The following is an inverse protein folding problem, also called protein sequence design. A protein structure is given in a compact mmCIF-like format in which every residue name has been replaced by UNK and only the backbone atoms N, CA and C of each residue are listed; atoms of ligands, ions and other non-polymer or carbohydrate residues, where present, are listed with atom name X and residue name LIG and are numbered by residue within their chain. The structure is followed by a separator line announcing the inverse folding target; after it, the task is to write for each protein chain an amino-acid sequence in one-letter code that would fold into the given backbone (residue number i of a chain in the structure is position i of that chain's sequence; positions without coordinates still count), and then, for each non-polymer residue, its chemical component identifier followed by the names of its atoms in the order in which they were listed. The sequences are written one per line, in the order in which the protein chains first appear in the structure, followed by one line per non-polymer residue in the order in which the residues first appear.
data_IF_290966672633
#
_entry.id   IF_290966672633
#
_cell.length_a   1.000
_cell.length_b   1.000
_cell.length_c   1.000
_cell.angle_alpha   90.00
_cell.angle_beta   90.00
_cell.angle_gamma   90.00
#
_symmetry.space_group_name_H-M   'P 1'
#
loop_
_entity.id
_entity.type
_entity.pdbx_description
1 polymer ?
#
# COMPACT_ATOMS: atom_id res chain seq x y z
N UNK A 1 8.26 13.12 -4.96
CA UNK A 1 6.90 11.85 -4.61
C UNK A 1 6.92 11.23 -3.82
N UNK A 2 5.37 11.13 -3.85
CA UNK A 2 4.77 10.15 -2.36
C UNK A 2 3.78 9.09 -3.32
N UNK A 3 4.61 8.03 -2.41
CA UNK A 3 3.91 6.63 -3.13
C UNK A 3 3.00 5.85 -2.45
N UNK A 4 1.61 5.65 -2.65
CA UNK A 4 0.66 4.96 -1.89
C UNK A 4 1.79 2.78 -1.73
N UNK A 5 1.38 2.61 -0.35
CA UNK A 5 1.92 1.07 -0.74
C UNK A 5 1.00 0.33 -0.74
N UNK A 6 -0.49 0.63 -0.70
CA UNK A 6 -1.71 -0.04 -1.49
C UNK A 6 -1.63 -0.25 -2.77
N UNK A 7 -1.96 -1.23 -3.29
CA UNK A 7 -2.13 -1.17 -4.76
C UNK A 7 -2.32 -2.76 -5.42
N UNK A 8 -3.18 -2.85 -6.17
CA UNK A 8 -3.29 -4.02 -7.19
C UNK A 8 -3.67 -4.17 -8.47
N UNK A 9 -2.78 -4.56 -9.02
CA UNK A 9 -2.39 -4.85 -10.91
C UNK A 9 -2.75 -6.34 -11.12
N UNK A 10 -3.52 -6.40 -12.38
CA UNK A 10 -3.54 -7.51 -13.22
C UNK A 10 -3.35 -7.62 -14.30
N UNK A 11 -2.74 -8.13 -15.24
CA UNK A 11 -2.13 -8.58 -16.40
C UNK A 11 -2.56 -9.47 -17.00
N UNK A 12 -3.22 -10.03 -17.98
CA UNK A 12 -3.75 -11.09 -18.62
C UNK A 12 -3.11 -11.10 -20.14
N UNK A 13 -2.62 -11.87 -20.90
CA UNK A 13 -1.82 -11.83 -22.00
C UNK A 13 -2.64 -13.60 -22.81
N UNK A 14 -3.57 -13.83 -24.01
CA UNK A 14 -3.38 -14.69 -24.23
C UNK A 14 -2.88 -15.06 -25.18
N UNK A 15 -2.33 -16.26 -25.43
CA UNK A 15 -1.02 -16.96 -26.76
C UNK A 15 -1.83 -18.10 -27.44
N UNK A 16 -0.65 -18.64 -28.21
CA UNK A 16 -1.38 -20.28 -28.88
C UNK A 16 -1.68 -21.19 -27.96
N UNK A 17 -0.50 -21.04 -26.93
CA UNK A 17 -0.63 -22.47 -25.86
C UNK A 17 -1.46 -22.25 -24.49
N UNK A 18 -1.85 -20.78 -24.50
CA UNK A 18 -2.53 -20.67 -23.53
C UNK A 18 -2.79 -19.34 -22.82
N UNK A 19 -3.49 -19.15 -21.76
CA UNK A 19 -3.71 -17.71 -21.20
C UNK A 19 -2.58 -17.62 -20.45
N UNK A 20 -1.57 -16.51 -20.21
CA UNK A 20 -1.15 -16.41 -19.07
C UNK A 20 -1.69 -14.88 -18.24
N UNK A 21 -1.60 -15.26 -16.95
CA UNK A 21 -2.14 -13.91 -15.41
C UNK A 21 -1.26 -13.90 -14.84
N UNK A 22 -1.15 -12.84 -14.61
CA UNK A 22 -0.38 -11.91 -13.45
C UNK A 22 -1.32 -10.94 -12.20
N UNK A 23 -1.30 -11.17 -11.03
CA UNK A 23 -1.75 -10.66 -10.18
C UNK A 23 -1.01 -9.60 -9.39
N UNK A 24 -0.70 -8.60 -8.92
CA UNK A 24 0.29 -8.16 -8.16
C UNK A 24 -0.50 -7.64 -6.98
N UNK A 25 -0.08 -7.97 -6.10
CA UNK A 25 -0.92 -7.46 -4.85
C UNK A 25 0.03 -6.48 -3.44
N UNK A 26 0.01 -5.47 -3.26
CA UNK A 26 0.78 -4.58 -2.31
C UNK A 26 0.28 -3.90 -1.32
N UNK A 27 0.50 -4.72 0.11
CA UNK A 27 -0.21 -3.60 1.54
C UNK A 27 0.98 -3.12 2.00
N UNK A 28 0.79 -2.62 2.97
CA UNK A 28 1.72 -2.15 4.22
C UNK A 28 2.21 -2.68 4.63
N UNK A 29 3.58 -2.67 4.53
CA UNK A 29 4.85 -3.30 5.20
C UNK A 29 6.27 -2.53 5.86
N UNK A 30 6.62 -2.87 6.58
CA UNK A 30 7.94 -2.30 7.03
C UNK A 30 8.87 -1.84 5.93
N UNK A 31 9.13 -3.34 5.34
CA UNK A 31 10.54 -3.45 4.69
C UNK A 31 9.63 -4.13 2.97
N UNK A 32 10.25 -4.41 2.24
CA UNK A 32 9.98 -5.24 0.93
C UNK A 32 10.10 -6.38 1.09
N UNK A 33 9.06 -7.14 0.85
CA UNK A 33 8.71 -8.52 1.55
C UNK A 33 7.79 -9.09 0.20
N UNK A 34 8.68 -9.57 -0.96
CA UNK A 34 7.80 -10.35 -2.31
C UNK A 34 7.71 -12.18 -1.41
N UNK A 35 6.30 -12.41 -1.83
CA UNK A 35 5.67 -13.68 -1.79
C UNK A 35 5.35 -13.93 -3.63
N UNK A 36 5.84 -14.65 -3.92
CA UNK A 36 5.79 -15.06 -5.23
C UNK A 36 5.34 -16.80 -5.45
N UNK A 37 3.98 -16.92 -6.02
CA UNK A 37 3.56 -17.93 -6.47
C UNK A 37 3.49 -18.17 -7.95
N UNK A 38 4.05 -19.51 -8.58
CA UNK A 38 4.38 -19.23 -9.89
C UNK A 38 4.29 -20.51 -9.98
N UNK A 39 3.77 -21.46 -11.00
CA UNK A 39 3.77 -22.76 -11.34
C UNK A 39 4.87 -23.39 -11.48
N UNK A 40 4.88 -24.92 -11.48
CA UNK A 40 6.29 -24.93 -11.39
C UNK A 40 7.42 -25.41 -13.19
N UNK A 41 6.43 -25.14 -14.19
CA UNK A 41 7.33 -24.23 -15.19
C UNK A 41 7.59 -23.43 -15.37
N UNK A 42 7.35 -22.39 -14.27
CA UNK A 42 7.69 -20.76 -14.35
C UNK A 42 8.67 -20.60 -12.98
N UNK A 43 9.44 -21.89 -12.35
CA UNK A 43 9.93 -21.56 -11.62
C UNK A 43 11.45 -20.50 -11.59
N UNK A 44 11.80 -20.73 -12.85
CA UNK A 44 13.23 -19.85 -13.46
C UNK A 44 12.80 -18.67 -13.23
N UNK A 45 11.64 -18.79 -13.16
CA UNK A 45 11.46 -16.83 -13.00
C UNK A 45 12.07 -16.38 -12.24
N UNK A 46 11.71 -17.13 -10.48
CA UNK A 46 11.86 -16.31 -9.47
C UNK A 46 12.67 -14.85 -9.19
N UNK A 47 14.18 -15.74 -9.30
CA UNK A 47 14.93 -15.09 -9.65
C UNK A 47 14.66 -13.01 -10.07
N UNK A 48 14.43 -13.33 -11.30
CA UNK A 48 14.29 -12.36 -12.20
C UNK A 48 12.96 -10.83 -11.28
N UNK A 49 12.00 -12.29 -11.03
CA UNK A 49 10.87 -11.41 -10.72
C UNK A 49 11.25 -10.89 -9.48
N UNK A 50 12.10 -11.62 -8.23
CA UNK A 50 12.63 -10.98 -7.01
C UNK A 50 12.99 -9.70 -7.76
N UNK A 51 14.61 -9.42 -8.47
CA UNK A 51 15.17 -8.58 -8.61
C UNK A 51 14.42 -7.83 -8.86
N UNK A 52 13.30 -7.47 -10.28
CA UNK A 52 12.49 -6.44 -10.67
C UNK A 52 11.53 -6.08 -9.44
N UNK A 53 11.43 -6.92 -8.48
CA UNK A 53 10.68 -6.19 -7.29
C UNK A 53 11.58 -5.33 -6.81
N UNK A 54 13.15 -5.84 -6.69
CA UNK A 54 13.46 -4.86 -5.50
C UNK A 54 13.90 -3.84 -6.03
N UNK A 55 14.01 -3.59 -7.41
CA UNK A 55 14.61 -2.67 -8.55
C UNK A 55 13.27 -1.43 -8.35
N UNK A 56 12.21 -1.84 -8.25
CA UNK A 56 11.13 -0.95 -8.71
C UNK A 56 10.57 -1.01 -7.50
N UNK A 57 10.44 -1.41 -5.95
CA UNK A 57 9.68 -0.94 -4.64
C UNK A 57 10.67 -1.01 -4.00
N UNK A 58 10.08 -0.02 -2.81
CA UNK A 58 10.98 -0.06 -1.32
C UNK A 58 10.11 -0.30 -0.75
N UNK A 59 9.43 -0.65 -0.29
CA UNK A 59 8.81 -0.81 0.79
C UNK A 59 7.70 -1.72 0.38
N UNK A 60 6.54 -2.47 1.32
CA UNK A 60 5.55 -3.01 0.99
C UNK A 60 5.66 -4.92 0.85
N UNK A 61 4.25 -5.65 1.67
CA UNK A 61 4.14 -6.87 1.00
C UNK A 61 4.05 -6.99 -0.05
N UNK A 62 4.13 -7.52 -0.65
CA UNK A 62 3.95 -8.05 -2.33
C UNK A 62 3.71 -9.25 -2.62
N UNK A 63 2.35 -9.67 -2.90
CA UNK A 63 1.77 -11.15 -3.22
C UNK A 63 2.08 -10.85 -4.94
N UNK A 64 2.58 -11.49 -5.48
CA UNK A 64 2.68 -12.30 -6.94
C UNK A 64 2.25 -13.70 -6.92
N UNK A 65 1.00 -13.68 -8.00
CA UNK A 65 0.56 -14.73 -8.55
C UNK A 65 0.92 -14.72 -9.82
N UNK A 66 0.93 -15.82 -10.45
CA UNK A 66 1.29 -16.15 -11.76
C UNK A 66 0.27 -17.85 -12.13
N UNK A 67 -0.83 -17.52 -12.80
CA UNK A 67 -1.50 -18.38 -13.52
C UNK A 67 -1.29 -18.87 -14.83
N UNK A 68 -1.21 -20.11 -15.42
CA UNK A 68 -1.10 -20.03 -16.34
C UNK A 68 -2.20 -21.07 -16.87
N UNK A 69 -3.12 -20.83 -17.79
CA UNK A 69 -3.93 -21.49 -18.31
C UNK A 69 -4.20 -22.25 -19.30
N UNK A 70 -3.53 -23.40 -19.64
CA UNK A 70 -3.08 -24.55 -20.57
C UNK A 70 -4.72 -24.81 -21.71
N UNK A 71 -4.73 -24.15 -22.51
CA UNK A 71 -5.38 -24.17 -23.55
C UNK A 71 -5.19 -25.80 -24.33
N UNK A 72 -6.01 -26.66 -24.39
CA UNK A 72 -5.98 -27.90 -24.95
C UNK A 72 -5.93 -27.18 -26.54
N UNK A 73 -5.13 -27.86 -27.35
CA UNK A 73 -4.53 -27.43 -28.79
C UNK A 73 -6.24 -28.05 -29.54
N UNK A 74 -6.71 -26.88 -30.10
CA UNK A 74 -7.57 -26.78 -31.18
C UNK A 74 -6.39 -26.72 -32.31
N UNK A 75 -5.98 -27.56 -32.23
CA UNK A 75 -5.22 -27.88 -33.32
C UNK A 75 -5.41 -29.07 -34.15
N UNK A 76 -4.94 -29.12 -35.56
CA UNK A 76 -4.51 -30.82 -36.02
C UNK A 76 -4.05 -31.78 -34.96
N UNK A 77 -4.75 -33.15 -34.96
CA UNK A 77 -4.03 -34.04 -34.54
C UNK A 77 -2.59 -34.30 -34.87
N UNK A 78 -1.40 -34.36 -34.70
CA UNK A 78 -0.45 -34.86 -34.90
C UNK A 78 -0.21 -36.16 -34.02
N UNK A 79 0.19 -36.67 -35.08
CA UNK A 79 0.81 -38.52 -34.46
C UNK A 79 2.42 -38.46 -34.70
N UNK A 80 2.86 -38.96 -33.98
CA UNK A 80 4.50 -39.15 -34.07
C UNK A 80 4.42 -40.63 -34.22
N UNK A 81 4.72 -40.62 -35.91
CA UNK A 81 4.38 -42.13 -36.37
C UNK A 81 5.02 -42.93 -35.93
N UNK A 82 6.61 -42.65 -36.00
CA UNK A 82 7.84 -43.43 -35.08
C UNK A 82 7.59 -44.31 -34.08
N UNK A 83 6.86 -43.82 -32.90
CA UNK A 83 6.42 -43.76 -31.59
C UNK A 83 5.20 -44.61 -32.12
N UNK A 84 4.67 -44.71 -32.95
CA UNK A 84 3.16 -45.35 -33.03
C UNK A 84 3.34 -46.80 -33.76
N UNK A 85 4.58 -46.73 -34.89
CA UNK A 85 5.31 -47.85 -34.84
C UNK A 85 6.06 -48.85 -34.45
N UNK A 86 6.73 -48.26 -33.47
CA UNK A 86 7.30 -49.38 -32.47
C UNK A 86 6.39 -49.83 -31.81
N UNK A 87 5.23 -49.09 -31.04
CA UNK A 87 4.14 -49.46 -30.07
C UNK A 87 3.49 -50.27 -30.93
N UNK A 88 2.62 -50.46 -31.99
CA UNK A 88 2.28 -51.48 -32.74
C UNK A 88 3.10 -52.44 -33.42
N UNK A 89 4.25 -52.37 -33.09
CA UNK A 89 5.42 -53.61 -33.24
C UNK A 89 5.62 -54.38 -32.10
N UNK A 90 5.57 -53.51 -31.04
CA UNK A 90 5.69 -54.41 -29.72
C UNK A 90 4.36 -54.77 -29.36
N UNK A 91 3.28 -54.37 -29.67
CA UNK A 91 1.92 -54.86 -29.37
C UNK A 91 2.04 -56.14 -30.27
N UNK A 92 2.16 -56.29 -31.56
CA UNK A 92 1.93 -57.66 -32.19
C UNK A 92 3.46 -58.50 -32.20
N UNK A 93 4.19 -58.64 -31.44
CA UNK A 93 4.93 -59.47 -30.81
C UNK A 93 4.03 -59.94 -29.89
N UNK A 94 3.49 -59.11 -29.22
CA UNK A 94 2.44 -59.93 -27.68
C UNK A 94 1.66 -60.39 -28.56
N UNK A 95 1.11 -60.04 -29.15
CA UNK A 95 -0.12 -60.70 -30.20
C UNK A 95 0.14 -62.10 -30.27
N UNK A 96 1.42 -62.12 -30.69
CA UNK A 96 2.10 -63.58 -31.46
C UNK A 96 2.02 -64.61 -30.38
N UNK A 97 2.44 -64.28 -29.04
CA UNK A 97 2.12 -64.83 -27.60
C UNK A 97 0.99 -65.67 -27.52
N UNK A 98 -0.45 -64.74 -27.79
CA UNK A 98 -1.57 -65.00 -27.39
C UNK A 98 -2.16 -65.98 -28.46
N UNK A 99 -3.27 -67.07 -27.60
CA UNK A 99 -3.89 -67.68 -28.14
C UNK A 99 -4.75 -67.13 -29.49
N UNK A 100 -6.07 -66.25 -28.82
CA UNK A 100 -6.62 -65.39 -30.10
C UNK A 100 -6.21 -64.25 -29.69
N UNK A 101 -5.49 -63.52 -30.95
CA UNK A 101 -5.71 -62.01 -29.67
C UNK A 101 -6.74 -61.11 -30.72
N UNK A 102 -7.17 -60.16 -30.04
CA UNK A 102 -8.24 -58.82 -30.34
C UNK A 102 -7.33 -58.12 -31.73
N UNK A 103 -7.71 -57.50 -32.72
CA UNK A 103 -7.03 -56.72 -33.47
C UNK A 103 -6.96 -55.11 -32.02
N UNK A 104 -5.77 -54.76 -32.89
CA UNK A 104 -5.32 -53.57 -32.53
C UNK A 104 -6.35 -52.38 -32.67
N UNK A 105 -6.56 -51.46 -31.69
CA UNK A 105 -7.24 -50.81 -31.35
C UNK A 105 -6.66 -49.26 -31.76
N UNK A 106 -6.96 -48.26 -33.59
CA UNK A 106 -6.03 -47.40 -32.93
C UNK A 106 -6.38 -46.48 -32.30
N UNK A 107 -7.71 -46.20 -31.76
CA UNK A 107 -8.08 -45.24 -30.79
C UNK A 107 -7.47 -45.39 -29.57
N UNK A 108 -6.68 -46.38 -29.12
CA UNK A 108 -6.21 -46.78 -27.98
C UNK A 108 -4.56 -46.81 -28.36
N UNK A 109 -4.07 -46.70 -29.43
CA UNK A 109 -2.50 -46.35 -29.46
C UNK A 109 -2.79 -44.89 -29.84
N UNK A 110 -3.62 -44.14 -29.73
CA UNK A 110 -3.60 -42.91 -30.14
C UNK A 110 -3.71 -42.16 -28.27
N UNK A 111 -3.76 -43.08 -27.82
CA UNK A 111 -4.41 -42.31 -26.28
C UNK A 111 -3.13 -42.58 -25.92
N UNK A 112 -1.89 -43.31 -26.32
CA UNK A 112 -0.64 -44.07 -25.52
C UNK A 112 0.25 -42.80 -25.27
N UNK A 113 0.95 -43.15 -24.21
CA UNK A 113 2.20 -41.72 -24.27
C UNK A 113 3.17 -41.55 -25.18
N UNK A 114 3.07 -40.37 -25.34
CA UNK A 114 4.07 -39.98 -26.84
C UNK A 114 3.66 -40.28 -28.30
N UNK A 115 2.28 -40.71 -28.28
CA UNK A 115 1.92 -40.88 -29.80
C UNK A 115 1.28 -39.81 -30.56
N UNK A 116 0.61 -39.33 -29.63
CA UNK A 116 -0.10 -37.59 -29.54
C UNK A 116 0.45 -36.61 -29.65
N UNK A 117 1.39 -35.98 -30.49
CA UNK A 117 2.37 -34.91 -29.85
C UNK A 117 1.37 -32.89 -30.33
N UNK A 118 1.34 -32.24 -29.12
CA UNK A 118 1.20 -31.49 -29.96
C UNK A 118 2.27 -30.45 -30.13
N UNK A 119 2.01 -29.21 -30.36
CA UNK A 119 3.23 -28.06 -30.90
C UNK A 119 3.58 -28.03 -29.37
N UNK A 120 5.21 -27.93 -29.30
CA UNK A 120 5.68 -28.36 -28.13
C UNK A 120 5.82 -27.09 -27.55
N UNK A 121 5.45 -26.42 -26.34
CA UNK A 121 5.57 -25.38 -25.51
C UNK A 121 7.18 -25.05 -25.48
N UNK A 122 7.96 -24.23 -26.22
CA UNK A 122 9.05 -23.70 -25.96
C UNK A 122 9.09 -22.69 -24.46
N UNK A 123 9.79 -23.93 -23.43
CA UNK A 123 9.85 -22.91 -22.36
C UNK A 123 10.91 -21.67 -22.22
N UNK A 124 11.31 -21.68 -22.74
CA UNK A 124 12.31 -20.29 -22.74
C UNK A 124 11.54 -19.28 -23.65
N UNK A 125 10.33 -19.38 -24.34
CA UNK A 125 9.53 -18.28 -24.94
C UNK A 125 8.42 -18.24 -23.87
N UNK A 126 8.12 -19.25 -23.48
CA UNK A 126 6.92 -18.96 -22.57
C UNK A 126 7.67 -18.10 -21.12
N UNK A 127 8.47 -18.06 -20.59
CA UNK A 127 9.44 -17.73 -19.63
C UNK A 127 9.62 -16.38 -19.67
N UNK A 128 9.87 -15.84 -20.98
CA UNK A 128 10.10 -14.59 -21.95
C UNK A 128 8.73 -13.89 -21.59
N UNK A 129 8.32 -14.89 -22.44
CA UNK A 129 6.14 -14.11 -21.98
C UNK A 129 5.74 -13.74 -21.29
N UNK A 130 5.88 -14.54 -19.93
CA UNK A 130 5.44 -14.19 -18.66
C UNK A 130 6.41 -13.12 -17.74
N UNK A 131 7.76 -13.08 -18.21
CA UNK A 131 8.44 -11.92 -17.68
C UNK A 131 8.15 -10.91 -18.08
N UNK A 132 7.78 -10.53 -19.34
CA UNK A 132 7.25 -9.63 -20.17
C UNK A 132 5.99 -8.71 -19.45
N UNK A 133 5.30 -9.56 -19.45
CA UNK A 133 3.70 -9.76 -18.72
C UNK A 133 4.18 -9.18 -17.21
N UNK A 134 4.92 -9.93 -16.86
CA UNK A 134 5.46 -9.12 -15.04
C UNK A 134 5.62 -7.84 -14.69
N UNK A 135 6.50 -7.54 -15.56
CA UNK A 135 6.89 -6.07 -16.03
C UNK A 135 5.45 -5.11 -16.19
N UNK A 136 5.11 -5.37 -17.38
CA UNK A 136 3.72 -5.01 -17.53
C UNK A 136 2.81 -4.45 -16.27
N UNK A 137 2.55 -5.81 -15.44
CA UNK A 137 1.69 -5.35 -14.51
C UNK A 137 2.36 -5.03 -12.95
N UNK A 138 3.85 -4.37 -13.07
CA UNK A 138 5.20 -4.05 -11.93
C UNK A 138 4.48 -2.45 -12.48
N UNK A 139 4.78 -1.92 -13.61
CA UNK A 139 3.96 -0.75 -14.02
C UNK A 139 2.85 -0.45 -14.09
N UNK A 140 2.20 -1.30 -14.21
CA UNK A 140 0.25 -1.00 -13.56
C UNK A 140 0.12 -0.74 -12.19
N UNK A 141 1.13 -1.20 -11.36
CA UNK A 141 0.78 -1.39 -10.05
C UNK A 141 1.79 0.01 -9.69
N UNK A 142 3.03 0.07 -9.82
CA UNK A 142 3.93 1.29 -9.46
C UNK A 142 2.89 2.81 -9.94
N UNK A 143 2.15 2.62 -11.31
CA UNK A 143 1.53 3.84 -11.58
C UNK A 143 0.26 4.20 -10.62
N UNK A 144 -0.47 2.95 -10.26
CA UNK A 144 -1.37 2.78 -8.91
C UNK A 144 -1.24 3.29 -7.72
N UNK A 145 0.10 3.01 -7.50
CA UNK A 145 0.60 3.76 -6.56
C UNK A 145 1.10 4.97 -6.11
N UNK A 146 1.73 5.28 -7.60
CA UNK A 146 1.47 6.88 -7.53
C UNK A 146 0.85 7.49 -7.71
N UNK A 147 -0.78 7.36 -8.35
CA UNK A 147 -2.08 8.04 -8.24
C UNK A 147 -2.88 7.71 -7.00
N UNK A 148 -2.52 6.96 -6.05
CA UNK A 148 -2.89 6.95 -4.72
C UNK A 148 -2.09 7.68 -3.50
N UNK A 149 -0.91 7.79 -4.29
CA UNK A 149 -0.05 8.59 -3.04
C UNK A 149 -0.24 9.94 -3.72
N UNK A 150 -0.49 10.63 -4.65
CA UNK A 150 -1.24 11.86 -5.06
C UNK A 150 -2.46 12.46 -4.58
N UNK A 151 -3.37 11.22 -4.54
CA UNK A 151 -4.81 11.08 -4.02
C UNK A 151 -4.81 11.50 -2.05
N UNK A 152 -3.51 10.80 -1.61
CA UNK A 152 -3.20 10.63 -0.44
C UNK A 152 -2.95 12.08 0.21
N UNK A 153 -1.43 12.59 -1.08
CA UNK A 153 -1.08 13.78 -0.62
C UNK A 153 -1.83 14.98 -0.37
N UNK A 154 -2.86 15.05 -1.29
CA UNK A 154 -4.03 16.59 -1.40
C UNK A 154 -5.18 15.89 -0.47
N UNK A 155 -5.13 14.65 0.23
CA UNK A 155 -6.03 14.73 1.11
C UNK A 155 -5.36 15.27 2.52
N UNK A 156 -3.88 15.00 2.41
CA UNK A 156 -2.77 15.41 3.50
C UNK A 156 -2.99 17.01 4.03
N UNK A 157 -3.08 17.83 2.69
CA UNK A 157 -2.84 19.01 2.23
C UNK A 157 -3.84 20.02 2.73
N UNK A 158 -5.16 19.21 2.47
CA UNK A 158 -6.72 19.66 3.12
C UNK A 158 -6.51 19.75 4.72
N UNK A 159 -6.07 18.84 5.08
CA UNK A 159 -6.20 17.95 6.18
C UNK A 159 -5.29 19.48 7.34
N UNK A 160 -3.95 19.67 6.78
CA UNK A 160 -2.90 20.56 7.01
C UNK A 160 -3.80 22.18 6.76
N UNK A 161 -4.15 22.53 5.97
CA UNK A 161 -5.31 23.78 6.04
C UNK A 161 -6.12 23.96 6.90
N UNK A 162 -6.67 22.41 7.71
CA UNK A 162 -7.79 22.52 8.23
C UNK A 162 -7.42 23.24 9.36
N UNK A 163 -5.91 22.39 9.89
CA UNK A 163 -5.34 22.47 11.14
C UNK A 163 -4.67 24.10 11.37
N UNK A 164 -4.12 24.78 10.06
CA UNK A 164 -3.43 26.04 10.18
C UNK A 164 -4.63 26.92 10.07
N UNK A 165 -6.06 26.95 9.95
CA UNK A 165 -7.41 27.48 10.29
C UNK A 165 -7.88 27.28 11.46
N UNK A 166 -7.50 26.18 12.06
CA UNK A 166 -7.77 25.96 13.45
C UNK A 166 -6.99 26.67 14.06
N UNK A 167 -5.62 26.69 13.98
CA UNK A 167 -4.53 27.27 15.09
C UNK A 167 -5.13 29.04 14.75
N UNK A 168 -5.14 29.93 13.85
CA UNK A 168 -5.55 31.04 13.23
C UNK A 168 -6.44 31.50 13.94
N UNK A 169 -7.68 30.98 13.97
CA UNK A 169 -8.82 31.38 14.60
C UNK A 169 -8.63 31.28 16.12
N UNK A 170 -7.61 30.39 16.49
CA UNK A 170 -7.58 30.29 17.94
C UNK A 170 -6.61 31.10 18.19
N UNK A 171 -5.34 31.90 17.66
CA UNK A 171 -4.53 32.89 17.54
C UNK A 171 -5.26 34.35 17.80
N UNK A 172 -6.28 34.40 17.16
CA UNK A 172 -7.52 35.26 16.70
C UNK A 172 -8.24 35.65 18.31
N UNK A 173 -8.74 34.05 18.93
CA UNK A 173 -9.17 34.54 20.22
C UNK A 173 -8.40 34.61 21.42
N UNK A 174 -7.60 34.46 21.16
CA UNK A 174 -6.46 34.68 22.37
C UNK A 174 -6.22 35.54 23.49
N UNK A 175 -6.84 37.27 22.49
CA UNK A 175 -6.25 37.98 23.83
C UNK A 175 -7.54 38.25 24.24
N UNK A 176 -8.99 37.99 23.43
CA UNK A 176 -10.26 37.41 24.04
C UNK A 176 -10.04 37.30 25.33
N UNK A 177 -9.68 35.71 24.60
CA UNK A 177 -10.00 34.42 26.45
C UNK A 177 -8.82 35.38 27.49
N UNK A 178 -7.90 35.78 27.09
CA UNK A 178 -7.57 36.44 28.54
C UNK A 178 -8.02 37.50 28.83
N UNK A 179 -8.80 38.39 28.14
CA UNK A 179 -9.35 39.26 29.04
C UNK A 179 -10.28 38.79 29.96
N UNK A 180 -10.84 37.74 29.29
CA UNK A 180 -12.26 37.12 29.76
C UNK A 180 -11.74 36.24 31.05
N UNK A 181 -10.97 35.92 31.33
CA UNK A 181 -10.44 34.99 32.35
C UNK A 181 -9.77 36.43 33.27
N UNK A 182 -9.09 37.57 32.69
CA UNK A 182 -8.45 38.46 33.66
C UNK A 182 -9.64 38.68 34.64
N UNK A 183 -10.98 39.26 33.87
CA UNK A 183 -12.10 39.44 34.37
C UNK A 183 -12.65 38.56 35.34
N UNK A 184 -12.77 37.60 34.78
CA UNK A 184 -13.49 36.72 36.15
C UNK A 184 -12.42 36.36 37.19
N UNK A 185 -10.86 36.60 37.64
CA UNK A 185 -10.04 36.83 38.31
C UNK A 185 -10.62 37.97 39.20
N UNK A 186 -10.53 39.26 38.41
CA UNK A 186 -11.35 40.67 38.87
C UNK A 186 -12.59 40.22 39.94
N UNK A 187 -13.29 39.59 39.37
CA UNK A 187 -14.67 39.45 39.89
C UNK A 187 -14.56 38.37 41.21
N UNK A 188 -13.70 37.06 41.24
CA UNK A 188 -13.25 36.98 42.44
C UNK A 188 -12.60 37.35 43.19
N UNK A 189 -12.01 38.24 42.98
CA UNK A 189 -11.34 39.06 44.55
C UNK A 189 -11.91 40.07 44.99
N UNK A 190 -12.67 40.84 44.04
CA UNK A 190 -13.90 41.58 44.38
C UNK A 190 -14.67 40.76 45.52
N UNK A 191 -15.47 39.90 44.62
CA UNK A 191 -16.57 39.33 45.84
C UNK A 191 -15.89 38.69 47.23
N UNK A 192 -14.72 38.19 47.46
CA UNK A 192 -14.09 38.26 49.03
C UNK A 192 -13.76 39.26 49.35
N UNK A 193 -13.93 40.19 49.16
CA UNK A 193 -12.61 41.74 49.62
C UNK A 193 -11.40 41.33 50.28
N UNK A 194 -10.63 41.11 49.19
CA UNK A 194 -9.63 41.13 49.60
C UNK A 194 -8.30 41.82 48.79
N UNK A 195 -7.59 42.27 49.43
CA UNK A 195 -6.65 43.58 48.72
C UNK A 195 -5.92 42.56 47.81
N UNK A 196 -6.04 43.14 46.93
CA UNK A 196 -5.21 42.58 45.45
C UNK A 196 -3.67 43.11 45.25
N UNK A 197 -3.50 42.22 45.28
CA UNK A 197 -1.89 41.79 45.09
C UNK A 197 -1.57 42.22 43.47
N UNK A 198 -1.29 43.64 42.81
CA UNK A 198 -1.05 43.76 41.66
C UNK A 198 0.41 43.15 41.14
N UNK A 199 1.11 42.62 41.59
CA UNK A 199 2.14 41.35 41.48
C UNK A 199 1.63 39.94 41.22
N UNK A 200 1.19 39.68 41.95
CA UNK A 200 0.31 38.27 41.99
C UNK A 200 -0.60 38.33 40.64
N UNK A 201 -1.07 39.15 40.54
CA UNK A 201 -2.35 39.16 39.20
C UNK A 201 -1.34 38.97 37.70
N UNK A 202 0.12 40.14 37.98
CA UNK A 202 0.56 40.09 36.79
C UNK A 202 1.39 38.69 36.26
N UNK A 203 1.57 38.29 37.67
CA UNK A 203 2.34 36.75 37.40
C UNK A 203 1.60 35.72 37.16
N UNK A 204 -0.13 35.84 37.11
CA UNK A 204 -1.36 35.12 36.65
C UNK A 204 -1.21 34.89 35.41
N UNK A 205 -1.50 36.62 34.85
CA UNK A 205 -1.56 37.17 33.66
C UNK A 205 -0.43 36.22 32.85
N UNK A 206 0.81 35.83 33.32
CA UNK A 206 1.89 35.53 32.76
C UNK A 206 1.89 34.27 32.21
N UNK A 207 1.61 33.56 33.38
CA UNK A 207 1.26 31.77 33.24
C UNK A 207 0.24 31.87 32.36
N UNK A 208 -0.49 32.67 32.20
CA UNK A 208 -2.14 32.19 31.37
C UNK A 208 -1.61 32.98 29.76
N UNK A 209 -0.85 33.77 29.58
CA UNK A 209 -0.07 33.78 28.26
C UNK A 209 0.98 33.03 27.49
N UNK A 210 1.65 32.23 28.52
CA UNK A 210 2.75 31.41 28.30
C UNK A 210 1.70 29.56 27.99
N UNK A 211 0.46 29.87 28.56
CA UNK A 211 -0.36 28.62 28.28
C UNK A 211 -0.84 28.75 26.70
N UNK A 212 -1.05 30.06 26.47
CA UNK A 212 -1.68 30.27 24.90
C UNK A 212 -0.35 29.99 23.82
N UNK A 213 0.85 29.92 24.32
CA UNK A 213 1.89 30.16 23.44
C UNK A 213 2.17 28.56 22.46
N UNK A 214 1.46 27.56 23.29
CA UNK A 214 1.61 26.02 22.88
C UNK A 214 1.02 26.28 21.17
N UNK A 215 -0.09 26.87 21.39
CA UNK A 215 -0.86 26.64 19.55
C UNK A 215 0.62 27.32 18.38
N UNK A 216 1.38 27.91 18.47
CA UNK A 216 2.53 28.15 17.87
C UNK A 216 3.66 27.11 17.37
N UNK A 217 3.30 26.68 18.02
CA UNK A 217 4.16 24.98 17.81
C UNK A 217 3.84 24.06 16.88
N UNK A 218 2.43 23.97 16.75
CA UNK A 218 1.24 23.31 16.09
C UNK A 218 2.14 23.87 14.55
N UNK A 219 1.75 24.94 14.48
CA UNK A 219 1.78 25.60 13.03
C UNK A 219 2.95 25.40 12.39
N UNK A 220 4.28 25.83 13.06
CA UNK A 220 5.12 25.18 13.15
C UNK A 220 5.63 23.85 12.12
N UNK A 221 5.31 23.16 12.92
CA UNK A 221 5.29 21.42 12.48
C UNK A 221 4.22 21.11 11.11
N UNK A 222 3.12 21.82 11.08
CA UNK A 222 2.60 21.40 9.79
C UNK A 222 3.28 22.44 8.80
N UNK A 223 3.48 23.19 8.63
CA UNK A 223 4.42 23.43 7.66
C UNK A 223 5.46 22.77 7.18
N UNK A 224 6.50 22.09 8.02
CA UNK A 224 7.34 21.12 7.66
C UNK A 224 6.51 19.91 7.01
N UNK A 225 5.99 19.77 7.06
CA UNK A 225 4.79 18.53 6.40
C UNK A 225 4.49 18.45 5.27
N UNK A 226 4.28 19.18 5.05
CA UNK A 226 3.70 19.73 3.65
C UNK A 226 4.59 19.44 3.19
N UNK A 227 5.96 20.27 2.83
CA UNK A 227 6.82 20.13 2.08
C UNK A 227 8.40 18.99 1.96
N UNK A 228 7.76 17.94 2.68
CA UNK A 228 8.68 16.83 2.80
C UNK A 228 8.48 15.55 1.55
N UNK A 229 9.25 16.15 0.75
CA UNK A 229 8.84 14.78 -0.74
C UNK A 229 10.30 13.77 -0.35
N UNK A 230 9.55 12.44 -1.17
CA UNK A 230 10.21 11.22 -0.94
C UNK A 230 10.17 10.51 0.12
N UNK A 231 11.28 9.56 0.75
CA UNK A 231 10.59 8.45 1.57
C UNK A 231 9.88 8.65 3.07
N UNK A 232 8.78 9.54 2.57
CA UNK A 232 8.46 10.60 4.02
C UNK A 232 7.36 9.82 5.07
N UNK A 233 7.17 8.58 4.80
CA UNK A 233 6.00 7.82 5.97
C UNK A 233 6.63 7.59 6.71
N UNK A 234 7.71 7.62 7.43
CA UNK A 234 8.50 7.91 8.54
C UNK A 234 8.44 8.87 9.26
N UNK A 235 8.70 9.82 8.29
CA UNK A 235 9.32 11.54 9.00
C UNK A 235 7.73 11.82 9.11
N UNK A 236 6.95 11.37 8.06
CA UNK A 236 5.39 12.25 8.56
C UNK A 236 4.73 11.49 9.50
N UNK A 237 4.94 10.28 9.82
CA UNK A 237 4.81 9.89 11.21
C UNK A 237 4.98 10.11 12.48
N UNK A 238 6.45 10.88 12.48
CA UNK A 238 7.28 11.33 13.57
C UNK A 238 6.62 12.51 13.78
N UNK A 239 6.41 12.77 12.80
CA UNK A 239 5.52 14.85 12.37
C UNK A 239 3.91 14.08 13.22
N UNK A 240 3.21 13.46 12.71
CA UNK A 240 1.91 13.62 13.57
C UNK A 240 2.00 13.13 14.67
N UNK A 241 2.73 12.31 15.60
CA UNK A 241 3.38 12.05 16.54
C UNK A 241 3.77 13.20 17.41
N UNK A 242 4.68 14.66 16.77
CA UNK A 242 4.60 15.26 17.48
C UNK A 242 3.91 16.42 17.64
N UNK A 243 2.99 16.52 16.25
CA UNK A 243 1.26 17.74 16.54
C UNK A 243 0.66 16.75 17.21
N UNK A 244 0.39 15.87 17.62
CA UNK A 244 -0.23 14.88 18.25
C UNK A 244 0.28 15.71 20.23
N UNK A 245 1.34 15.69 20.40
CA UNK A 245 2.03 15.93 21.84
C UNK A 245 1.57 17.55 21.70
N UNK A 246 1.98 17.89 20.91
CA UNK A 246 1.06 19.57 20.75
C UNK A 246 -0.30 19.99 21.20
N UNK A 247 -0.88 18.89 20.83
CA UNK A 247 -2.44 19.20 20.34
C UNK A 247 -2.94 18.77 22.22
N UNK A 248 -2.17 18.04 22.73
CA UNK A 248 -2.60 17.38 23.98
C UNK A 248 -1.83 18.41 24.87
N UNK A 249 -0.26 18.96 24.51
CA UNK A 249 -0.20 20.27 25.56
C UNK A 249 -1.09 21.19 26.05
N UNK A 250 -1.56 21.74 24.41
CA UNK A 250 -2.80 22.64 24.29
C UNK A 250 -4.06 22.21 25.23
N UNK A 251 -4.06 21.03 25.37
CA UNK A 251 -5.35 20.92 26.13
C UNK A 251 -5.16 20.68 27.14
N UNK A 252 -4.17 20.35 27.68
CA UNK A 252 -3.94 19.96 29.26
C UNK A 252 -3.75 21.54 29.91
N UNK A 253 -3.17 22.52 29.17
CA UNK A 253 -2.94 23.80 29.36
C UNK A 253 -4.14 24.71 28.86
N UNK A 254 -5.32 24.05 28.31
CA UNK A 254 -6.51 24.77 28.10
C UNK A 254 -7.43 25.49 29.70
N UNK A 255 -7.18 26.85 29.22
CA UNK A 255 -8.13 27.68 30.58
C UNK A 255 -9.47 28.18 29.87
N UNK A 256 -9.85 27.77 29.07
CA UNK A 256 -10.89 28.44 28.21
C UNK A 256 -12.02 27.39 27.06
N UNK A 257 -12.73 27.12 27.27
CA UNK A 257 -13.78 26.28 26.63
C UNK A 257 -13.32 26.49 25.28
N UNK A 258 -13.12 27.42 24.17
CA UNK A 258 -12.69 27.26 22.75
C UNK A 258 -11.29 26.82 22.70
N UNK A 259 -10.29 26.75 23.68
CA UNK A 259 -8.84 26.64 23.94
C UNK A 259 -9.45 24.78 23.87
N UNK A 260 -10.21 24.37 24.28
CA UNK A 260 -10.77 22.77 24.89
C UNK A 260 -11.15 22.90 23.38
N UNK A 261 -12.00 22.96 22.93
CA UNK A 261 -12.80 22.92 21.71
C UNK A 261 -11.81 22.70 20.96
N UNK A 262 -10.75 23.61 20.44
CA UNK A 262 -9.72 24.00 19.35
C UNK A 262 -8.78 22.44 19.35
N UNK A 263 -8.02 22.34 20.76
CA UNK A 263 -7.79 20.93 20.89
C UNK A 263 -8.54 19.76 20.24
N UNK A 264 -9.59 19.50 20.81
CA UNK A 264 -10.19 18.19 20.38
C UNK A 264 -10.54 18.53 19.01
N UNK A 265 -10.37 19.16 18.14
CA UNK A 265 -10.52 19.72 17.05
C UNK A 265 -9.20 19.48 16.12
N UNK A 266 -8.04 19.90 16.69
CA UNK A 266 -6.58 19.43 16.16
C UNK A 266 -6.64 18.09 16.16
N UNK A 267 -7.06 17.18 17.59
CA UNK A 267 -6.49 16.00 17.48
C UNK A 267 -7.42 14.67 16.61
N UNK A 268 -8.90 15.35 16.07
CA UNK A 268 -9.07 14.43 15.11
C UNK A 268 -8.72 14.82 13.73
N UNK A 269 -8.17 16.26 13.21
CA UNK A 269 -7.43 16.27 12.23
C UNK A 269 -6.05 15.57 12.60
N UNK A 270 -5.62 15.25 12.96
CA UNK A 270 -4.11 15.12 13.66
C UNK A 270 -4.40 13.44 13.25
N UNK A 271 -5.11 12.59 13.77
CA UNK A 271 -5.66 11.43 13.82
C UNK A 271 -6.07 10.60 12.42
N UNK A 272 -6.56 11.74 11.92
CA UNK A 272 -7.22 11.41 10.43
C UNK A 272 -5.92 11.12 9.63
N UNK A 273 -4.80 11.93 9.28
CA UNK A 273 -3.67 12.36 8.71
C UNK A 273 -2.62 11.06 9.28
N UNK A 274 -2.63 10.79 10.31
CA UNK A 274 -1.69 10.07 11.43
C UNK A 274 -2.08 8.69 10.17
N UNK A 275 -3.43 7.97 10.07
CA UNK A 275 -3.99 6.92 9.23
C UNK A 275 -3.74 6.96 7.71
N UNK A 276 -3.79 8.36 7.22
CA UNK A 276 -3.33 8.02 5.81
C UNK A 276 -1.81 8.00 5.64
N UNK A 277 -1.32 8.70 6.63
CA UNK A 277 0.44 8.42 6.61
C UNK A 277 0.91 7.34 6.44
N UNK A 278 0.07 6.01 6.95
CA UNK A 278 0.68 4.93 7.71
C UNK A 278 1.01 4.28 6.10
N UNK A 279 -0.16 4.57 5.02
CA UNK A 279 -0.31 3.74 3.99
C UNK A 279 0.63 4.71 2.86
N UNK A 280 1.71 5.57 3.37
CA UNK A 280 2.77 6.26 2.30
C UNK A 280 4.16 5.71 2.40
N UNK A 281 4.68 6.09 1.04
CA UNK A 281 6.46 5.57 1.26
C UNK A 281 7.08 6.48 0.57
#
# INVERSE_FOLDING_TARGET
MVHSMTAFARSEQAGAHGTLSWEIRSVNHRYLEPHLRLPEAFRDLEGQVRDALRKGLSRGKVECTLRFAEEGQRGNLQVDQERASQLIAAAESVAALIRQPTAIDPLQVLGWPGVLVGDALDPQALNQSALELFHKALEQLKEGRRREGEELAKLLGERLDSILEEVATLREQVPQMLATQRQKILDRFSEVRAELDPQRLEQEMVLLAQKSDVAEXXXXXXXXXXKAGGAAGRRLDFLMQELNREANTLGSKAFDPRSTQAAVNLKVLIEQMREQVQNLE
#
